data_IF_558739689767
#
_entry.id   IF_558739689767
#
_cell.length_a   1.000
_cell.length_b   1.000
_cell.length_c   1.000
_cell.angle_alpha   90.00
_cell.angle_beta   90.00
_cell.angle_gamma   90.00
#
_symmetry.space_group_name_H-M   'P 1'
#
loop_
_entity.id
_entity.type
_entity.pdbx_description
1 polymer ?
#
# COMPACT_ATOMS: atom_id res chain seq x y z
N UNK A 1 -1.53 -20.78 -33.63
CA UNK A 1 -0.75 -19.37 -34.26
C UNK A 1 -1.40 -17.69 -34.00
N UNK A 2 -2.20 -17.69 -35.44
CA UNK A 2 -3.61 -16.33 -35.30
C UNK A 2 -4.20 -16.28 -34.08
N UNK A 3 -5.04 -17.33 -33.65
CA UNK A 3 -5.81 -17.09 -32.42
C UNK A 3 -4.58 -16.44 -31.02
N UNK A 4 -3.70 -17.48 -31.41
CA UNK A 4 -3.09 -17.33 -30.22
C UNK A 4 -1.92 -15.59 -30.18
N UNK A 5 -1.83 -15.38 -31.04
CA UNK A 5 -1.12 -13.45 -31.39
C UNK A 5 -2.37 -12.80 -30.97
N UNK A 6 -3.76 -12.75 -31.39
CA UNK A 6 -4.67 -12.24 -31.46
C UNK A 6 -5.16 -12.12 -29.62
N UNK A 7 -4.95 -13.04 -29.10
CA UNK A 7 -5.39 -13.04 -27.77
C UNK A 7 -4.53 -12.25 -27.01
N UNK A 8 -2.70 -12.54 -27.32
CA UNK A 8 -1.96 -12.09 -26.85
C UNK A 8 -1.85 -10.04 -26.94
N UNK A 9 -2.08 -10.25 -28.26
CA UNK A 9 -2.16 -8.76 -28.42
C UNK A 9 -3.12 -8.07 -27.92
N UNK A 10 -4.84 -8.94 -27.45
CA UNK A 10 -5.87 -7.78 -26.98
C UNK A 10 -5.13 -8.19 -25.33
N UNK A 11 -4.50 -9.07 -24.70
CA UNK A 11 -4.37 -8.70 -23.84
C UNK A 11 -2.98 -7.40 -23.38
N UNK A 12 -1.86 -7.53 -24.02
CA UNK A 12 -0.96 -6.66 -23.84
C UNK A 12 -1.05 -4.95 -24.33
N UNK A 13 -2.19 -5.21 -25.38
CA UNK A 13 -3.27 -3.82 -25.82
C UNK A 13 -3.81 -3.18 -24.49
N UNK A 14 -4.38 -3.92 -23.69
CA UNK A 14 -5.21 -3.68 -22.56
C UNK A 14 -4.44 -3.39 -21.29
N UNK A 15 -3.04 -4.51 -20.84
CA UNK A 15 -1.97 -3.98 -20.09
C UNK A 15 -1.89 -2.40 -20.12
N UNK A 16 -0.87 -2.31 -21.56
CA UNK A 16 -0.34 -1.24 -22.11
C UNK A 16 -1.27 -0.05 -22.32
N UNK A 17 -2.03 0.05 -22.41
CA UNK A 17 -3.26 1.27 -22.17
C UNK A 17 -3.72 1.43 -20.72
N UNK A 18 -3.67 0.73 -19.61
CA UNK A 18 -3.52 0.84 -18.32
C UNK A 18 -2.53 1.13 -17.84
N UNK A 19 -1.78 0.96 -18.12
CA UNK A 19 -0.50 1.52 -17.33
C UNK A 19 -0.03 2.65 -18.13
N UNK A 20 -0.13 2.72 -19.48
CA UNK A 20 0.32 4.50 -19.85
C UNK A 20 -0.55 5.89 -19.45
N UNK A 21 -1.71 4.86 -19.17
CA UNK A 21 -2.83 6.10 -18.57
C UNK A 21 -2.81 6.19 -16.79
N UNK A 22 -2.62 5.24 -16.21
CA UNK A 22 -2.81 5.49 -14.57
C UNK A 22 -1.78 5.22 -13.88
N UNK A 23 -0.63 4.50 -14.41
CA UNK A 23 0.31 4.41 -13.65
C UNK A 23 1.33 5.94 -13.14
N UNK A 24 1.93 5.45 -11.85
CA UNK A 24 1.93 6.34 -10.65
C UNK A 24 3.19 6.91 -10.99
N UNK A 25 3.97 6.51 -12.08
CA UNK A 25 5.55 7.01 -12.12
C UNK A 25 5.96 6.94 -13.97
N UNK A 26 6.80 8.00 -14.15
CA UNK A 26 7.22 8.24 -15.84
C UNK A 26 7.40 6.86 -16.09
N UNK A 27 8.57 6.10 -16.00
CA UNK A 27 9.56 5.18 -16.14
C UNK A 27 8.18 4.00 -15.68
N UNK A 28 7.14 3.56 -15.41
CA UNK A 28 6.21 2.43 -15.80
C UNK A 28 5.01 3.06 -17.24
N UNK A 29 5.16 4.53 -17.14
CA UNK A 29 4.12 4.71 -18.36
C UNK A 29 4.81 4.41 -19.67
N UNK A 30 6.19 4.81 -19.84
CA UNK A 30 7.14 4.62 -20.84
C UNK A 30 7.06 2.73 -20.77
N UNK A 31 6.78 2.09 -19.58
CA UNK A 31 6.63 0.59 -19.96
C UNK A 31 5.47 0.10 -20.33
N UNK A 32 4.41 1.17 -20.10
CA UNK A 32 3.10 0.68 -20.62
C UNK A 32 3.32 1.02 -22.13
N UNK A 33 3.85 2.36 -22.54
CA UNK A 33 3.96 1.79 -24.31
C UNK A 33 4.27 1.01 -24.67
N UNK A 34 5.68 0.99 -24.58
CA UNK A 34 6.51 -0.64 -24.58
C UNK A 34 5.80 -1.50 -25.67
N UNK A 35 4.65 -2.26 -24.07
CA UNK A 35 3.93 -3.01 -23.87
C UNK A 35 2.77 -2.87 -24.69
N UNK A 36 2.29 -1.36 -25.14
CA UNK A 36 1.22 -1.26 -26.57
C UNK A 36 1.51 -1.38 -27.43
N UNK A 37 3.37 -0.80 -28.10
CA UNK A 37 4.02 -1.51 -28.93
C UNK A 37 4.34 -2.51 -29.27
N UNK A 38 4.49 -3.56 -28.17
CA UNK A 38 4.30 -5.37 -28.85
C UNK A 38 3.14 -5.68 -29.00
N UNK A 39 1.95 -5.48 -28.11
CA UNK A 39 0.55 -5.80 -28.64
C UNK A 39 -0.07 -5.34 -30.00
N UNK A 40 0.73 -4.03 -30.72
CA UNK A 40 0.66 -3.43 -32.04
C UNK A 40 1.50 -4.67 -33.19
N UNK A 41 2.77 -5.06 -32.63
CA UNK A 41 3.64 -5.98 -33.15
C UNK A 41 2.82 -7.19 -33.27
N UNK A 42 2.02 -7.59 -32.65
CA UNK A 42 1.38 -8.75 -32.06
C UNK A 42 0.42 -9.09 -33.45
N UNK A 43 -0.10 -7.80 -33.38
CA UNK A 43 -1.64 -7.59 -34.41
C UNK A 43 -1.48 -7.82 -35.87
N UNK A 44 -0.01 -7.22 -36.10
CA UNK A 44 0.91 -7.54 -37.72
C UNK A 44 1.47 -9.37 -37.45
N UNK A 45 1.99 -9.74 -36.55
CA UNK A 45 2.17 -10.92 -36.61
C UNK A 45 1.27 -12.06 -36.72
N UNK A 46 -0.24 -11.74 -36.05
CA UNK A 46 -1.39 -12.42 -36.79
C UNK A 46 -1.62 -12.13 -37.80
N UNK A 47 -1.77 -10.70 -38.88
CA UNK A 47 -1.63 -10.56 -39.98
C UNK A 47 -0.77 -11.60 -40.62
N UNK A 48 0.18 -11.58 -40.53
CA UNK A 48 1.62 -12.43 -41.21
C UNK A 48 1.10 -13.40 -41.47
N UNK A 49 0.58 -14.21 -40.12
CA UNK A 49 0.57 -15.53 -39.83
C UNK A 49 -0.57 -16.02 -41.64
N UNK A 50 -1.83 -15.39 -41.70
CA UNK A 50 -2.35 -15.26 -43.05
C UNK A 50 -1.77 -15.48 -44.52
N UNK A 51 -0.96 -14.28 -44.23
CA UNK A 51 -0.25 -14.11 -45.69
C UNK A 51 1.02 -15.60 -45.59
N UNK A 52 1.59 -15.92 -44.41
CA UNK A 52 2.98 -16.95 -44.30
C UNK A 52 2.39 -18.25 -44.76
N UNK A 53 1.06 -19.01 -44.34
CA UNK A 53 0.63 -20.25 -44.63
C UNK A 53 -0.25 -20.12 -45.48
N UNK A 54 -0.52 -18.85 -46.23
CA UNK A 54 -1.26 -19.13 -47.67
C UNK A 54 -1.00 -18.75 -48.48
N UNK A 55 -0.64 -17.63 -48.91
CA UNK A 55 -0.13 -16.75 -49.88
C UNK A 55 1.52 -16.75 -50.54
N UNK A 56 2.74 -16.20 -49.05
CA UNK A 56 3.90 -16.42 -48.98
C UNK A 56 4.63 -15.51 -50.10
N UNK A 57 3.37 -14.25 -49.80
CA UNK A 57 3.81 -13.45 -51.10
C UNK A 57 4.90 -12.22 -50.58
N UNK A 58 5.04 -12.12 -48.79
CA UNK A 58 6.20 -11.31 -48.07
C UNK A 58 7.16 -11.97 -47.84
N UNK A 59 8.56 -11.32 -48.18
CA UNK A 59 9.58 -11.75 -47.43
C UNK A 59 9.61 -11.91 -46.13
N UNK A 60 8.96 -10.63 -45.45
CA UNK A 60 9.30 -10.28 -43.92
C UNK A 60 7.95 -11.00 -43.27
N UNK A 61 7.31 -12.09 -43.99
CA UNK A 61 5.77 -12.24 -43.06
C UNK A 61 6.93 -13.59 -42.27
N UNK A 62 8.13 -14.27 -42.62
CA UNK A 62 8.67 -15.36 -41.60
C UNK A 62 9.19 -14.76 -40.21
N UNK A 63 9.92 -13.77 -40.41
CA UNK A 63 10.76 -12.58 -39.49
C UNK A 63 9.44 -12.11 -38.46
N UNK A 64 8.42 -11.55 -38.68
CA UNK A 64 7.36 -11.05 -38.69
C UNK A 64 6.83 -12.13 -37.06
N UNK A 65 6.52 -13.27 -37.40
CA UNK A 65 6.03 -14.34 -36.88
C UNK A 65 7.03 -14.99 -35.96
N UNK A 66 8.11 -14.77 -36.13
CA UNK A 66 9.30 -15.38 -35.08
C UNK A 66 9.70 -14.11 -34.03
N UNK A 67 8.96 -12.83 -34.42
CA UNK A 67 9.02 -11.68 -33.60
C UNK A 67 7.85 -11.58 -32.54
N UNK A 68 6.41 -11.79 -32.76
CA UNK A 68 5.55 -12.38 -32.33
C UNK A 68 5.59 -14.05 -31.27
N UNK A 69 5.96 -14.63 -31.71
CA UNK A 69 6.11 -15.87 -30.88
C UNK A 69 7.60 -15.37 -29.80
N UNK A 70 8.38 -14.72 -29.97
CA UNK A 70 9.30 -14.07 -28.87
C UNK A 70 8.54 -13.79 -27.66
N UNK A 71 7.25 -12.50 -28.30
CA UNK A 71 6.31 -11.87 -27.59
C UNK A 71 5.98 -12.27 -26.71
N UNK A 72 5.15 -13.60 -27.59
CA UNK A 72 4.02 -14.01 -26.90
C UNK A 72 5.28 -15.44 -25.65
N UNK A 73 6.03 -15.59 -25.57
CA UNK A 73 6.89 -16.17 -25.15
C UNK A 73 7.81 -15.38 -23.92
N UNK A 74 7.84 -14.50 -23.99
CA UNK A 74 8.37 -13.39 -23.34
C UNK A 74 7.41 -12.93 -22.22
N UNK A 75 6.22 -12.43 -22.85
CA UNK A 75 4.83 -12.11 -22.08
C UNK A 75 4.39 -13.38 -20.99
N UNK A 76 4.07 -14.55 -21.73
CA UNK A 76 4.32 -15.68 -20.73
C UNK A 76 5.08 -16.14 -19.91
N UNK A 77 6.42 -15.98 -20.14
CA UNK A 77 7.57 -15.98 -18.81
C UNK A 77 7.39 -15.29 -17.79
N UNK A 78 7.35 -13.85 -18.51
CA UNK A 78 6.86 -12.88 -16.88
C UNK A 78 5.80 -13.47 -16.76
N UNK A 79 4.57 -13.27 -17.04
CA UNK A 79 3.42 -13.56 -16.25
C UNK A 79 3.61 -15.25 -15.42
N UNK A 80 4.22 -15.82 -15.82
CA UNK A 80 4.39 -16.63 -14.55
C UNK A 80 5.62 -16.77 -13.54
N UNK A 81 6.42 -15.84 -14.36
CA UNK A 81 7.55 -15.49 -13.66
C UNK A 81 7.01 -14.59 -11.69
N UNK A 82 5.90 -14.01 -12.50
CA UNK A 82 5.33 -12.89 -11.44
C UNK A 82 4.61 -13.47 -10.57
N UNK A 83 3.77 -14.77 -10.83
CA UNK A 83 3.12 -16.08 -10.20
C UNK A 83 4.08 -16.74 -9.05
N UNK A 84 5.08 -16.51 -9.10
CA UNK A 84 5.72 -17.76 -8.43
C UNK A 84 5.92 -17.15 -6.76
N UNK A 85 4.81 -17.93 -6.00
CA UNK A 85 4.99 -17.67 -4.36
C UNK A 85 3.50 -17.38 -4.04
N UNK A 86 2.58 -17.03 -5.61
CA UNK A 86 1.30 -16.51 -5.93
C UNK A 86 0.40 -18.31 -5.83
N UNK A 87 -0.84 -18.00 -5.15
CA UNK A 87 -1.88 -19.01 -5.69
C UNK A 87 -1.65 -19.52 -7.91
N UNK A 88 -1.83 -20.57 -7.56
CA UNK A 88 -2.28 -20.95 -8.85
C UNK A 88 -3.51 -20.22 -9.31
N UNK A 89 -3.90 -19.94 -10.26
CA UNK A 89 -4.58 -19.08 -10.96
C UNK A 89 -5.16 -19.24 -12.42
N UNK A 90 -6.34 -19.07 -12.90
CA UNK A 90 -6.56 -19.25 -14.08
C UNK A 90 -6.17 -18.24 -14.96
N UNK A 91 -5.07 -17.47 -14.93
CA UNK A 91 -4.04 -16.78 -15.54
C UNK A 91 -2.77 -17.72 -15.62
N UNK A 92 -2.81 -18.46 -14.90
CA UNK A 92 -1.55 -19.43 -14.71
C UNK A 92 -1.47 -20.57 -15.70
N UNK A 93 -2.82 -21.09 -16.11
CA UNK A 93 -3.19 -22.06 -16.76
C UNK A 93 -3.39 -21.55 -18.63
N UNK A 94 -3.81 -20.19 -18.70
CA UNK A 94 -3.35 -19.54 -19.63
C UNK A 94 -1.87 -18.96 -20.27
N UNK A 95 -1.39 -18.56 -19.16
CA UNK A 95 0.25 -18.19 -19.09
C UNK A 95 0.56 -19.71 -19.67
N UNK A 96 0.68 -20.46 -19.01
CA UNK A 96 1.20 -21.69 -19.52
C UNK A 96 1.33 -22.18 -20.71
N UNK A 97 -0.14 -22.37 -21.33
CA UNK A 97 -0.86 -22.72 -22.22
C UNK A 97 -0.32 -22.19 -23.37
N UNK A 98 0.03 -20.48 -22.98
CA UNK A 98 0.55 -19.63 -24.23
C UNK A 98 2.17 -20.16 -23.76
N UNK A 99 2.80 -19.99 -22.79
CA UNK A 99 4.44 -20.38 -23.03
C UNK A 99 4.19 -21.86 -23.86
N UNK A 100 3.62 -22.71 -23.61
CA UNK A 100 3.98 -24.49 -24.32
C UNK A 100 3.92 -24.19 -25.86
N UNK A 101 2.52 -23.20 -26.25
CA UNK A 101 2.51 -22.92 -27.30
C UNK A 101 3.45 -22.20 -28.55
N UNK A 102 3.74 -21.05 -27.72
CA UNK A 102 5.02 -20.34 -27.59
C UNK A 102 6.05 -21.11 -28.54
N UNK A 103 6.69 -21.78 -27.62
CA UNK A 103 7.77 -23.14 -27.60
C UNK A 103 7.43 -23.89 -28.78
N UNK A 104 6.13 -24.44 -29.17
CA UNK A 104 6.13 -25.19 -30.32
C UNK A 104 6.08 -24.66 -31.51
N UNK A 105 5.50 -23.26 -31.68
CA UNK A 105 5.49 -22.86 -32.29
C UNK A 105 6.85 -21.68 -33.15
N UNK A 106 7.57 -21.80 -32.03
CA UNK A 106 8.85 -21.16 -31.93
C UNK A 106 9.49 -22.14 -33.45
N UNK A 107 9.72 -23.57 -32.71
CA UNK A 107 10.36 -24.70 -32.88
C UNK A 107 9.70 -25.00 -34.36
N UNK A 108 8.68 -25.31 -35.06
CA UNK A 108 7.86 -25.29 -36.22
C UNK A 108 8.78 -23.95 -36.73
N UNK A 109 8.54 -22.91 -36.49
CA UNK A 109 9.34 -22.27 -37.25
C UNK A 109 10.79 -21.88 -37.91
N UNK A 110 11.51 -22.69 -36.66
CA UNK A 110 13.02 -22.88 -36.89
C UNK A 110 13.18 -23.82 -37.94
N UNK A 111 12.29 -24.99 -37.85
CA UNK A 111 12.02 -26.09 -38.54
C UNK A 111 12.35 -25.65 -39.90
N UNK A 112 10.84 -24.56 -40.18
CA UNK A 112 10.71 -24.39 -41.83
C UNK A 112 11.46 -22.99 -41.95
N UNK A 113 12.61 -22.86 -41.40
CA UNK A 113 13.53 -21.65 -41.42
C UNK A 113 12.61 -20.37 -42.34
N UNK A 114 12.07 -19.82 -41.14
CA UNK A 114 11.63 -18.59 -41.12
C UNK A 114 12.02 -17.51 -41.44
N UNK A 115 13.24 -17.81 -40.69
CA UNK A 115 14.37 -16.29 -41.20
C UNK A 115 15.27 -16.00 -42.47
N UNK A 116 15.09 -17.27 -43.13
CA UNK A 116 15.55 -17.29 -44.44
C UNK A 116 15.56 -16.19 -45.37
N UNK A 117 14.09 -14.78 -45.07
CA UNK A 117 13.62 -14.03 -45.88
C UNK A 117 14.63 -12.24 -45.46
N UNK A 118 15.46 -12.74 -44.32
CA UNK A 118 16.81 -11.68 -43.51
C UNK A 118 17.85 -11.26 -44.37
N UNK A 119 18.32 -10.96 -44.61
CA UNK A 119 19.73 -10.36 -45.55
C UNK A 119 20.73 -10.66 -44.53
N UNK A 120 20.59 -10.11 -43.22
CA UNK A 120 21.32 -10.42 -41.75
C UNK A 120 20.98 -10.93 -40.77
N UNK A 121 20.32 -12.19 -40.39
CA UNK A 121 19.63 -12.88 -39.81
C UNK A 121 20.57 -12.83 -38.38
N UNK A 122 21.47 -13.51 -38.18
CA UNK A 122 22.56 -13.36 -37.04
C UNK A 122 22.72 -11.93 -36.72
N UNK A 123 22.70 -10.91 -37.03
CA UNK A 123 22.86 -9.56 -36.46
C UNK A 123 21.50 -8.96 -36.17
N UNK A 124 20.88 -9.39 -36.64
CA UNK A 124 19.59 -8.98 -36.02
C UNK A 124 18.82 -9.61 -35.19
N UNK A 125 19.02 -10.80 -34.88
CA UNK A 125 18.92 -11.48 -33.47
C UNK A 125 19.41 -11.13 -32.49
N UNK A 126 21.00 -10.99 -32.99
CA UNK A 126 21.56 -9.83 -31.95
C UNK A 126 21.62 -8.74 -31.50
N UNK A 127 21.08 -7.76 -32.49
CA UNK A 127 20.71 -6.88 -32.22
C UNK A 127 19.32 -6.34 -31.52
N UNK A 128 18.31 -7.65 -31.11
CA UNK A 128 16.95 -7.76 -30.48
C UNK A 128 17.35 -8.23 -29.13
N UNK A 129 17.85 -9.20 -28.68
CA UNK A 129 17.86 -9.73 -28.30
C UNK A 129 18.90 -9.32 -26.75
N UNK A 130 20.27 -8.94 -27.32
CA UNK A 130 20.60 -7.83 -26.37
C UNK A 130 20.22 -6.68 -25.79
N UNK A 131 19.46 -5.78 -26.49
CA UNK A 131 18.61 -4.83 -26.06
C UNK A 131 17.33 -5.21 -25.15
N UNK A 132 16.60 -6.76 -25.89
CA UNK A 132 15.48 -6.77 -24.60
C UNK A 132 15.86 -7.99 -23.44
N UNK A 133 17.31 -8.05 -23.62
CA UNK A 133 17.85 -8.75 -22.06
C UNK A 133 18.40 -7.48 -21.10
N UNK A 134 18.69 -7.05 -21.69
CA UNK A 134 19.05 -5.14 -21.09
C UNK A 134 17.89 -4.55 -20.38
N UNK A 135 17.03 -4.63 -21.42
CA UNK A 135 15.60 -3.83 -20.82
C UNK A 135 14.68 -4.61 -19.79
N UNK A 136 15.10 -6.19 -19.73
CA UNK A 136 14.43 -6.94 -19.13
C UNK A 136 15.17 -7.11 -17.31
N UNK A 137 16.64 -6.86 -17.82
CA UNK A 137 17.09 -6.74 -16.18
C UNK A 137 16.86 -5.27 -15.89
N UNK A 138 16.77 -4.09 -16.48
CA UNK A 138 16.49 -2.90 -15.83
C UNK A 138 15.59 -2.92 -15.41
N UNK A 139 14.34 -3.92 -16.65
CA UNK A 139 12.96 -3.41 -15.89
C UNK A 139 12.78 -4.23 -14.57
N UNK A 140 13.53 -5.09 -14.04
CA UNK A 140 13.25 -6.26 -13.36
C UNK A 140 14.18 -5.22 -11.92
N UNK A 141 15.15 -4.85 -12.11
CA UNK A 141 15.77 -4.36 -10.93
C UNK A 141 14.96 -2.81 -11.11
N UNK A 142 14.07 -1.72 -11.54
CA UNK A 142 13.22 -0.93 -11.33
C UNK A 142 11.97 -1.40 -10.98
N UNK A 143 11.53 -2.57 -11.02
CA UNK A 143 10.01 -3.36 -10.50
C UNK A 143 10.28 -4.38 -9.27
N UNK A 144 11.40 -4.67 -8.91
CA UNK A 144 11.85 -5.84 -7.92
C UNK A 144 12.49 -5.28 -7.25
N UNK A 145 13.72 -4.62 -7.45
CA UNK A 145 14.79 -3.71 -7.05
C UNK A 145 14.63 -2.83 -6.10
N UNK A 146 14.17 -1.29 -6.95
CA UNK A 146 14.49 -0.53 -6.21
C UNK A 146 13.34 0.07 -5.15
N UNK A 147 12.02 -0.13 -5.16
CA UNK A 147 11.43 -0.13 -4.97
C UNK A 147 11.04 -0.86 -3.26
N UNK A 148 12.62 -1.98 -2.87
CA UNK A 148 12.57 -2.40 -2.12
C UNK A 148 13.16 -2.17 -0.80
N UNK A 149 14.46 -0.84 -1.38
CA UNK A 149 14.97 -0.92 -0.77
C UNK A 149 14.72 0.41 -0.23
N UNK A 150 13.82 1.13 -0.34
CA UNK A 150 13.06 2.78 0.57
C UNK A 150 12.33 2.36 1.37
N UNK A 151 12.76 1.93 2.79
CA UNK A 151 11.36 1.96 3.69
C UNK A 151 11.40 3.70 3.58
N UNK A 152 9.13 3.63 4.22
CA UNK A 152 8.97 5.04 4.14
C UNK A 152 9.42 5.34 5.45
N UNK A 153 9.88 6.63 5.37
CA UNK A 153 9.92 6.83 6.73
C UNK A 153 9.03 8.24 7.34
N UNK A 154 8.16 7.57 7.93
CA UNK A 154 7.20 8.17 8.70
C UNK A 154 7.70 8.98 10.27
N UNK A 155 7.55 9.84 10.39
CA UNK A 155 7.63 10.33 12.00
C UNK A 155 6.65 10.77 12.21
N UNK A 156 6.32 10.52 13.56
CA UNK A 156 4.85 10.94 14.42
C UNK A 156 5.67 11.06 15.70
N UNK A 157 4.56 11.93 16.50
CA UNK A 157 4.51 12.61 17.63
C UNK A 157 3.05 12.94 18.31
N UNK A 158 3.01 13.13 19.61
CA UNK A 158 2.26 13.94 20.83
C UNK A 158 2.75 14.63 21.68
N UNK A 159 2.10 15.43 21.69
CA UNK A 159 2.81 16.37 22.94
C UNK A 159 1.86 17.21 23.54
N UNK A 160 2.01 17.53 24.78
CA UNK A 160 0.91 18.62 25.61
C UNK A 160 1.61 19.75 24.89
N UNK A 161 0.15 20.18 24.68
CA UNK A 161 0.34 21.81 24.84
C UNK A 161 -0.37 22.81 25.94
N UNK A 162 -1.13 22.96 25.92
CA UNK A 162 -2.14 23.82 26.90
C UNK A 162 -2.62 23.29 27.63
N UNK A 163 -3.05 23.69 29.21
CA UNK A 163 -3.98 23.06 30.16
C UNK A 163 -4.64 24.12 30.75
N UNK A 164 -5.67 23.94 30.87
CA UNK A 164 -7.15 24.68 31.57
C UNK A 164 -7.78 23.87 32.44
N UNK A 165 -8.41 24.79 33.45
CA UNK A 165 -9.57 24.27 34.10
C UNK A 165 -10.87 25.15 34.15
N UNK A 166 -12.07 24.09 33.60
CA UNK A 166 -13.37 24.87 33.81
C UNK A 166 -13.34 25.37 34.83
N UNK A 167 -14.76 26.52 34.81
CA UNK A 167 -15.09 27.28 35.85
C UNK A 167 -15.51 26.52 37.34
N UNK A 168 -15.78 25.81 37.20
CA UNK A 168 -15.93 24.65 38.73
C UNK A 168 -15.16 23.75 39.25
N UNK A 169 -13.85 23.86 38.19
CA UNK A 169 -12.52 23.56 38.68
C UNK A 169 -13.01 21.68 39.06
N UNK A 170 -14.16 20.96 37.84
CA UNK A 170 -14.16 19.90 37.99
C UNK A 170 -13.54 18.87 36.63
N UNK A 171 -13.24 19.87 35.70
CA UNK A 171 -12.53 19.03 34.43
C UNK A 171 -11.62 20.35 34.19
N UNK A 172 -10.72 19.20 34.03
CA UNK A 172 -8.86 19.79 33.32
C UNK A 172 -8.99 19.39 31.90
N UNK A 173 -9.00 20.59 31.02
CA UNK A 173 -8.92 20.44 29.83
C UNK A 173 -7.28 20.33 29.27
N UNK A 174 -6.97 19.56 28.69
CA UNK A 174 -5.13 19.47 28.23
C UNK A 174 -5.50 19.23 26.51
N UNK A 175 -4.53 20.13 25.92
CA UNK A 175 -4.85 20.40 24.90
C UNK A 175 -3.52 19.48 24.59
N UNK A 176 -3.46 18.13 23.87
CA UNK A 176 -2.68 17.31 22.79
C UNK A 176 -2.82 18.02 21.46
N UNK A 177 -1.16 17.61 21.00
CA UNK A 177 -0.74 18.05 19.70
C UNK A 177 -0.30 17.29 19.15
N UNK A 178 -1.28 16.10 18.04
CA UNK A 178 -0.24 14.85 17.49
C UNK A 178 -0.16 15.49 15.47
N UNK A 179 1.07 14.74 15.78
CA UNK A 179 1.56 15.19 14.32
C UNK A 179 2.14 13.54 13.56
N UNK A 180 2.13 13.98 11.99
CA UNK A 180 2.78 12.58 11.08
C UNK A 180 3.34 13.81 10.46
N UNK A 181 4.53 13.03 9.89
CA UNK A 181 5.86 13.76 8.94
C UNK A 181 5.85 12.46 7.93
N UNK A 182 5.91 13.04 6.79
CA UNK A 182 6.68 11.54 5.64
C UNK A 182 8.07 12.73 5.61
N UNK A 183 9.28 12.09 5.92
CA UNK A 183 10.66 12.52 5.29
C UNK A 183 11.58 11.76 4.77
N UNK A 184 10.63 10.42 4.14
CA UNK A 184 10.95 9.67 3.11
C UNK A 184 10.61 10.56 1.54
N UNK A 185 11.28 9.67 0.92
CA UNK A 185 11.40 10.37 -0.82
C UNK A 185 9.72 9.82 -0.96
N UNK A 186 9.14 8.97 -1.06
CA UNK A 186 8.14 8.14 -1.92
C UNK A 186 6.71 9.01 -1.07
N UNK A 187 5.48 9.48 -1.92
CA UNK A 187 4.39 9.33 -1.14
C UNK A 187 3.47 8.41 0.12
N UNK A 188 2.59 8.39 0.66
CA UNK A 188 2.35 7.43 1.40
C UNK A 188 0.78 7.85 1.70
N UNK A 189 0.17 6.72 1.50
CA UNK A 189 -1.18 6.27 1.78
C UNK A 189 -0.95 6.15 3.54
N UNK A 190 -2.10 7.01 4.35
CA UNK A 190 -2.06 7.06 5.94
C UNK A 190 -3.33 5.98 6.30
N UNK A 191 -3.24 5.00 6.55
CA UNK A 191 -4.55 3.30 6.43
C UNK A 191 -5.35 4.06 7.70
N UNK A 192 -4.49 4.24 9.12
CA UNK A 192 -5.14 4.54 9.95
C UNK A 192 -3.81 5.72 10.57
N UNK A 193 -4.37 5.94 11.97
CA UNK A 193 -3.29 6.85 12.72
C UNK A 193 -4.75 7.03 14.33
N UNK A 194 -3.84 6.57 15.14
CA UNK A 194 -4.37 6.62 16.51
C UNK A 194 -2.93 7.01 17.54
N UNK A 195 -4.25 8.07 18.27
CA UNK A 195 -3.09 8.54 19.63
C UNK A 195 -3.84 8.43 20.96
N UNK A 196 -3.10 8.14 21.87
CA UNK A 196 -3.46 7.94 23.05
C UNK A 196 -2.82 8.72 24.28
N UNK A 197 -3.83 9.23 25.73
CA UNK A 197 -3.01 9.74 26.64
C UNK A 197 -3.68 8.84 27.73
N UNK A 198 -2.64 8.39 28.49
CA UNK A 198 -2.57 7.58 29.52
C UNK A 198 -2.20 8.16 30.62
N UNK A 199 -3.00 7.53 31.64
CA UNK A 199 -2.58 7.95 33.60
C UNK A 199 -2.00 7.19 34.12
N UNK A 200 -0.58 7.07 34.64
CA UNK A 200 -0.36 5.92 35.56
C UNK A 200 0.92 6.83 36.33
N UNK A 201 1.74 5.97 37.38
CA UNK A 201 2.87 5.78 37.98
C UNK A 201 4.14 6.55 37.55
N UNK A 202 5.31 7.57 38.00
CA UNK A 202 5.84 8.10 36.96
C UNK A 202 7.51 6.55 36.97
N UNK A 203 6.78 6.06 38.13
CA UNK A 203 8.87 4.40 38.03
C UNK A 203 8.26 3.59 37.09
N UNK A 204 7.29 3.68 35.89
CA UNK A 204 7.06 2.87 34.67
C UNK A 204 7.69 3.03 33.29
N UNK A 205 8.77 4.27 33.50
CA UNK A 205 9.33 4.69 31.94
C UNK A 205 10.11 3.66 31.26
N UNK A 206 10.16 2.16 31.28
CA UNK A 206 10.52 1.12 30.56
C UNK A 206 9.79 0.33 30.28
N UNK A 207 8.65 0.02 29.34
CA UNK A 207 7.87 -1.43 29.46
C UNK A 207 7.67 -1.04 27.25
N UNK A 208 7.95 -1.76 26.48
CA UNK A 208 8.33 -1.27 25.30
C UNK A 208 7.48 -2.09 24.51
N UNK A 209 6.20 -2.99 25.28
CA UNK A 209 5.73 -4.56 24.46
C UNK A 209 4.07 -4.44 25.28
N UNK A 210 4.29 -4.28 26.56
CA UNK A 210 3.15 -3.79 26.83
C UNK A 210 1.91 -3.13 27.93
N UNK A 211 1.64 -1.91 26.87
CA UNK A 211 1.74 -0.54 28.16
C UNK A 211 0.09 -1.11 29.12
N UNK A 212 -0.53 -2.49 29.54
CA UNK A 212 -1.82 -2.56 29.98
C UNK A 212 -1.54 -2.96 31.90
N UNK A 213 -0.35 -3.02 32.71
CA UNK A 213 -0.60 -3.61 33.72
C UNK A 213 -0.37 -2.34 34.76
N UNK A 214 0.05 -0.81 34.24
CA UNK A 214 0.34 0.25 35.48
C UNK A 214 -0.93 1.28 35.13
N UNK A 215 -0.50 1.59 33.49
CA UNK A 215 -1.24 2.71 32.63
C UNK A 215 -2.60 2.58 32.49
N UNK A 216 -3.50 3.65 33.19
CA UNK A 216 -4.75 3.67 32.41
C UNK A 216 -5.18 4.42 31.25
N UNK A 217 -6.07 4.06 29.76
CA UNK A 217 -6.08 4.96 29.55
C UNK A 217 -7.38 5.77 29.84
N UNK A 218 -6.49 6.77 29.30
CA UNK A 218 -7.59 8.45 29.25
C UNK A 218 -8.42 8.97 28.55
N UNK A 219 -7.60 9.06 27.10
CA UNK A 219 -8.27 8.91 25.47
C UNK A 219 -7.63 8.22 25.15
N UNK A 220 -8.59 8.27 23.75
CA UNK A 220 -8.02 7.86 22.54
C UNK A 220 -8.74 8.65 21.34
N UNK A 221 -7.89 8.76 20.40
CA UNK A 221 -8.72 9.47 19.08
C UNK A 221 -7.61 9.47 18.09
N UNK A 222 -7.87 9.32 17.12
CA UNK A 222 -7.76 9.74 15.55
C UNK A 222 -7.53 10.87 15.40
N UNK A 223 -5.90 11.18 14.44
CA UNK A 223 -5.49 12.72 13.87
C UNK A 223 -5.21 12.41 12.70
N UNK A 224 -5.00 11.62 11.69
CA UNK A 224 -5.73 11.78 10.96
C UNK A 224 -6.70 11.55 9.82
N UNK A 225 -7.22 12.43 9.61
CA UNK A 225 -8.70 12.29 9.11
C UNK A 225 -9.08 12.81 7.41
N UNK A 226 -10.02 12.16 7.00
CA UNK A 226 -9.86 10.70 6.89
C UNK A 226 -9.10 9.79 6.36
N UNK A 227 -9.32 8.27 6.99
CA UNK A 227 -8.21 7.29 6.66
C UNK A 227 -7.92 7.17 5.23
N UNK A 228 -6.97 6.89 4.30
CA UNK A 228 -6.22 7.44 3.36
C UNK A 228 -6.33 8.05 2.58
N UNK A 229 -6.17 8.92 3.39
CA UNK A 229 -5.43 10.13 2.92
C UNK A 229 -3.97 10.07 2.66
N UNK A 230 -3.67 10.50 1.03
CA UNK A 230 -1.63 10.48 0.71
C UNK A 230 -1.22 11.98 1.58
N UNK A 231 -0.19 11.52 1.83
CA UNK A 231 1.11 12.21 3.24
C UNK A 231 2.60 11.79 1.92
N UNK A 232 2.31 13.44 1.34
CA UNK A 232 3.28 14.02 0.52
C UNK A 232 4.75 13.86 1.14
N UNK A 233 5.77 13.20 0.39
CA UNK A 233 7.42 13.89 0.72
C UNK A 233 7.67 15.52 1.25
N UNK A 234 7.52 15.15 2.57
CA UNK A 234 7.97 16.63 3.43
C UNK A 234 6.70 17.21 4.00
N UNK A 235 5.51 16.46 3.63
CA UNK A 235 4.11 16.80 4.19
C UNK A 235 4.12 16.55 5.19
N UNK A 236 3.59 17.63 6.30
CA UNK A 236 3.27 17.06 7.66
C UNK A 236 1.53 17.57 8.17
N UNK A 237 0.89 16.61 8.58
CA UNK A 237 -0.29 16.80 8.96
C UNK A 237 0.01 16.73 10.49
N UNK A 238 -0.72 17.32 11.41
CA UNK A 238 -0.84 17.60 12.63
C UNK A 238 -2.32 18.22 13.22
N UNK A 239 -2.96 18.11 14.44
CA UNK A 239 -4.21 18.16 15.18
C UNK A 239 -3.67 18.52 16.50
N UNK A 240 -4.47 19.63 16.54
CA UNK A 240 -4.54 19.93 18.36
C UNK A 240 -6.25 19.33 18.74
N UNK A 241 -5.99 18.57 19.92
CA UNK A 241 -7.51 17.54 20.24
C UNK A 241 -7.13 18.36 21.69
N UNK A 242 -8.39 18.80 22.36
CA UNK A 242 -8.93 19.06 23.63
C UNK A 242 -9.08 17.37 24.56
N UNK A 243 -8.64 17.45 25.44
CA UNK A 243 -8.94 16.35 26.40
C UNK A 243 -9.40 16.94 27.49
N UNK A 244 -10.89 15.92 27.83
CA UNK A 244 -11.57 16.28 29.19
C UNK A 244 -11.11 15.47 30.08
N UNK A 245 -10.24 15.52 31.64
CA UNK A 245 -10.32 15.09 32.42
C UNK A 245 -10.73 15.24 33.54
N UNK A 246 -12.39 14.68 33.74
CA UNK A 246 -13.01 14.92 34.52
C UNK A 246 -12.42 14.68 36.49
N UNK A 247 -12.77 15.28 37.19
CA UNK A 247 -12.29 15.21 38.83
C UNK A 247 -10.70 15.12 38.83
N UNK A 248 -10.15 16.34 38.06
CA UNK A 248 -8.43 15.86 38.49
C UNK A 248 -8.18 15.58 39.90
N UNK A 249 -8.35 16.55 40.61
CA UNK A 249 -8.21 16.60 42.23
C UNK A 249 -8.26 15.01 43.02
N UNK A 250 -9.57 14.26 42.39
CA UNK A 250 -9.30 13.04 42.88
C UNK A 250 -8.31 11.92 42.19
N UNK A 251 -8.40 11.90 40.25
CA UNK A 251 -7.02 11.46 39.85
C UNK A 251 -6.13 11.79 40.08
N UNK A 252 -5.70 12.95 40.58
CA UNK A 252 -4.04 13.40 41.30
C UNK A 252 -3.09 12.27 42.10
N UNK A 253 -4.33 11.77 42.88
CA UNK A 253 -3.90 10.24 44.09
C UNK A 253 -3.50 9.30 42.79
N UNK A 254 -4.14 9.17 42.17
CA UNK A 254 -4.22 7.58 41.00
C UNK A 254 -3.15 7.53 39.73
N UNK A 255 -2.56 9.62 39.56
CA UNK A 255 -2.13 9.10 38.38
C UNK A 255 -0.74 10.23 38.77
N UNK A 256 0.63 9.75 38.64
CA UNK A 256 1.67 11.01 38.43
C UNK A 256 2.15 11.41 37.69
N UNK A 257 2.07 10.21 36.41
CA UNK A 257 2.35 11.36 34.79
C UNK A 257 1.13 10.99 34.06
N UNK A 258 1.42 11.99 33.34
CA UNK A 258 0.38 11.84 31.86
C UNK A 258 1.25 11.28 30.64
N UNK A 259 1.22 10.33 30.19
CA UNK A 259 1.70 9.99 28.82
C UNK A 259 0.94 10.21 27.55
N UNK A 260 1.06 11.03 26.38
CA UNK A 260 0.87 10.36 25.33
C UNK A 260 1.53 10.22 24.15
N UNK A 261 1.10 9.12 23.22
CA UNK A 261 2.11 8.61 22.13
C UNK A 261 1.05 8.09 20.85
N UNK A 262 1.91 8.35 19.58
CA UNK A 262 0.94 8.33 18.72
C UNK A 262 1.05 6.50 17.51
N UNK A 263 0.39 6.21 16.81
CA UNK A 263 0.54 5.41 16.13
C UNK A 263 0.35 5.67 15.24
N UNK A 264 0.59 5.18 13.95
CA UNK A 264 0.63 5.21 12.33
C UNK A 264 0.67 3.64 11.97
N UNK A 265 -0.57 3.46 10.64
CA UNK A 265 -0.08 3.11 9.78
C UNK A 265 -0.02 3.66 8.34
N UNK A 266 1.06 3.13 7.74
CA UNK A 266 1.22 4.22 6.46
C UNK A 266 1.59 2.43 5.16
N UNK A 267 1.01 2.99 4.24
CA UNK A 267 1.64 2.16 2.90
C UNK A 267 2.30 3.23 1.74
N UNK A 268 3.05 2.41 1.04
CA UNK A 268 3.54 2.95 0.22
C UNK A 268 3.03 3.64 -1.27
N UNK A 269 2.48 4.61 -1.88
CA UNK A 269 1.71 4.94 -3.18
C UNK A 269 2.38 4.25 -4.64
N UNK A 270 3.82 4.18 -4.36
CA UNK A 270 4.65 3.58 -5.53
C UNK A 270 3.87 2.27 -5.72
N UNK A 271 3.88 1.34 -4.35
CA UNK A 271 4.34 0.22 -4.17
C UNK A 271 1.88 -0.87 -4.50
N UNK A 272 0.93 0.48 -4.01
CA UNK A 272 -0.04 0.12 -4.15
C UNK A 272 -1.10 1.22 -4.08
N UNK A 273 -1.88 0.86 -4.98
CA UNK A 273 -2.71 2.24 -5.70
C UNK A 273 -3.92 2.06 -4.17
N UNK A 274 -4.87 2.86 -3.57
CA UNK A 274 -5.49 3.07 -2.63
C UNK A 274 -6.89 4.42 -3.07
N UNK A 275 -8.10 3.79 -3.60
CA UNK A 275 -9.24 4.74 -3.89
C UNK A 275 -9.61 5.56 -3.17
N UNK A 276 -9.97 6.85 -3.63
CA UNK A 276 -10.67 7.75 -2.83
C UNK A 276 -11.94 7.18 -1.93
N UNK A 277 -12.43 6.26 -2.27
CA UNK A 277 -13.92 5.68 -1.47
C UNK A 277 -12.81 5.46 0.17
N UNK A 278 -11.85 4.79 -0.07
CA UNK A 278 -11.51 4.34 1.37
C UNK A 278 -11.64 4.94 2.68
N UNK A 279 -11.26 6.45 2.36
CA UNK A 279 -11.65 7.12 3.47
C UNK A 279 -13.17 7.39 3.76
N UNK A 280 -14.46 6.85 3.24
CA UNK A 280 -15.48 6.91 3.30
C UNK A 280 -16.01 5.41 3.41
N UNK A 281 -15.28 4.61 3.51
CA UNK A 281 -15.25 3.27 3.91
C UNK A 281 -15.91 2.70 5.20
N UNK A 282 -15.99 3.53 6.07
CA UNK A 282 -15.89 3.41 7.16
C UNK A 282 -17.40 2.68 7.45
N UNK A 283 -17.42 1.76 8.05
CA UNK A 283 -18.89 0.98 8.98
C UNK A 283 -18.70 0.75 10.24
N UNK A 284 -19.47 1.09 11.44
CA UNK A 284 -19.72 0.57 12.13
C UNK A 284 -20.14 -1.03 12.44
N UNK A 285 -19.80 -1.73 13.47
CA UNK A 285 -19.80 -3.16 13.41
C UNK A 285 -21.18 -3.97 13.94
N UNK A 286 -21.64 -2.79 14.02
CA UNK A 286 -23.39 -2.66 14.68
C UNK A 286 -24.28 -2.83 13.23
N UNK A 287 -23.89 -1.85 12.19
CA UNK A 287 -24.10 -1.85 10.90
C UNK A 287 -23.29 -3.03 9.77
N UNK A 288 -22.14 -3.31 9.93
CA UNK A 288 -22.09 -4.61 9.74
C UNK A 288 -22.61 -6.20 9.80
N UNK A 289 -22.65 -6.12 11.11
CA UNK A 289 -23.77 -6.99 11.38
C UNK A 289 -25.08 -7.19 10.82
N UNK A 290 -25.78 -6.43 10.78
CA UNK A 290 -27.19 -6.20 10.84
C UNK A 290 -27.29 -6.82 9.06
N UNK A 291 -26.15 -6.04 8.47
CA UNK A 291 -25.96 -6.37 7.02
C UNK A 291 -25.83 -8.06 6.31
N UNK A 292 -25.16 -8.54 7.64
CA UNK A 292 -24.65 -9.80 7.76
C UNK A 292 -23.38 -9.83 6.77
N UNK A 293 -22.72 -8.79 6.78
CA UNK A 293 -21.42 -8.35 6.27
C UNK A 293 -20.13 -8.56 7.25
N UNK A 294 -20.51 -9.05 8.36
CA UNK A 294 -19.32 -9.63 9.53
C UNK A 294 -19.10 -11.01 9.02
N UNK A 295 -17.71 -11.37 9.04
CA UNK A 295 -17.93 -12.63 8.56
C UNK A 295 -17.20 -13.66 10.28
N UNK A 296 -16.89 -14.85 10.43
CA UNK A 296 -15.93 -15.18 11.12
C UNK A 296 -14.36 -15.60 11.10
N UNK A 297 -13.78 -15.15 12.04
CA UNK A 297 -12.56 -14.57 12.13
C UNK A 297 -12.21 -13.16 12.20
N UNK A 298 -13.31 -12.04 12.42
CA UNK A 298 -13.53 -10.39 12.19
C UNK A 298 -13.38 -10.47 13.90
N UNK A 299 -12.54 -9.64 13.90
CA UNK A 299 -11.88 -9.21 15.71
C UNK A 299 -13.14 -8.80 16.29
N UNK A 300 -13.09 -9.61 17.24
CA UNK A 300 -14.75 -9.30 18.33
C UNK A 300 -14.91 -8.14 19.05
N UNK A 301 -13.11 -7.60 19.28
CA UNK A 301 -13.15 -6.22 20.11
C UNK A 301 -13.34 -4.71 18.98
N UNK A 302 -13.60 -5.01 17.76
CA UNK A 302 -13.65 -3.81 17.19
C UNK A 302 -14.98 -2.93 17.12
N UNK A 303 -14.37 -1.65 16.94
CA UNK A 303 -16.00 -0.79 16.94
C UNK A 303 -15.83 0.04 15.17
N UNK A 304 -15.30 0.00 14.60
CA UNK A 304 -15.36 0.39 13.10
C UNK A 304 -14.48 -0.56 12.69
N UNK A 305 -14.35 -0.60 11.17
CA UNK A 305 -14.04 -0.97 10.17
C UNK A 305 -13.44 -0.14 8.91
N UNK A 306 -12.79 -0.17 8.24
CA UNK A 306 -12.49 0.42 6.90
C UNK A 306 -12.13 -0.10 5.81
N UNK A 307 -12.96 -0.74 4.79
CA UNK A 307 -12.18 -1.75 3.67
C UNK A 307 -12.48 -1.01 2.16
N UNK A 308 -11.15 -1.68 1.38
CA UNK A 308 -11.43 -0.83 -0.12
C UNK A 308 -10.54 -2.16 -0.62
N UNK A 309 -10.86 -2.22 -2.13
CA UNK A 309 -10.22 -3.02 -2.83
C UNK A 309 -8.59 -2.24 -2.97
N UNK A 310 -7.84 -2.98 -3.60
CA UNK A 310 -6.55 -2.05 -3.54
C UNK A 310 -6.12 -2.60 -4.92
N UNK A 311 -5.32 -1.65 -5.96
CA UNK A 311 -4.69 -2.54 -6.60
C UNK A 311 -2.90 -2.17 -6.90
N UNK A 312 -2.29 -2.61 -7.73
CA UNK A 312 -0.83 -2.68 -7.67
C UNK A 312 -0.78 -1.73 -8.79
N UNK A 313 0.59 -0.58 -8.89
CA UNK A 313 1.16 0.24 -9.62
C UNK A 313 0.73 -0.18 -11.35
N UNK A 314 1.07 -1.23 -11.61
CA UNK A 314 1.31 -2.12 -13.26
C UNK A 314 0.07 -3.17 -13.22
N UNK A 315 -0.46 -2.58 -14.32
CA UNK A 315 -1.91 -4.10 -14.38
C UNK A 315 -1.31 -5.29 -14.69
N UNK A 316 0.01 -5.84 -15.20
CA UNK A 316 0.46 -6.80 -14.91
C UNK A 316 0.60 -7.45 -13.77
N UNK A 317 0.94 -6.77 -12.97
CA UNK A 317 1.01 -7.50 -11.34
C UNK A 317 -0.67 -7.55 -10.75
N UNK A 318 -1.46 -6.81 -11.43
CA UNK A 318 -2.69 -6.79 -10.83
C UNK A 318 -3.60 -8.27 -11.09
N UNK A 319 -3.26 -8.40 -13.01
CA UNK A 319 -3.46 -9.71 -13.27
C UNK A 319 -2.80 -10.94 -12.75
N UNK A 320 -1.59 -10.59 -12.72
CA UNK A 320 -0.76 -11.89 -11.87
C UNK A 320 -1.11 -12.07 -10.69
N UNK A 321 -1.33 -11.09 -9.75
CA UNK A 321 -2.12 -11.56 -8.19
C UNK A 321 -3.22 -11.50 -7.89
N UNK A 322 -4.00 -11.32 -9.27
CA UNK A 322 -5.75 -10.84 -8.99
C UNK A 322 -6.32 -10.03 -7.67
N UNK A 323 -7.24 -9.71 -7.58
CA UNK A 323 -8.11 -8.86 -6.89
C UNK A 323 -7.58 -8.69 -5.07
N UNK A 324 -7.65 -8.10 -5.20
CA UNK A 324 -6.46 -7.48 -3.54
C UNK A 324 -7.79 -6.39 -3.02
N UNK A 325 -7.61 -6.90 -1.42
CA UNK A 325 -8.81 -5.76 -0.67
C UNK A 325 -7.87 -5.86 0.49
N UNK A 326 -7.71 -4.52 1.08
CA UNK A 326 -7.41 -4.08 2.27
C UNK A 326 -8.50 -3.50 3.32
N UNK A 327 -8.76 -3.69 5.05
CA UNK A 327 -9.26 -4.03 6.12
C UNK A 327 -8.29 -3.36 7.25
N UNK A 328 -8.81 -2.39 7.36
CA UNK A 328 -8.52 -1.62 9.02
C UNK A 328 -9.68 -1.50 10.05
N UNK A 329 -9.46 -2.40 10.92
CA UNK A 329 -10.30 -2.15 12.11
C UNK A 329 -9.85 -1.36 13.25
N UNK A 330 -10.22 -0.55 13.95
CA UNK A 330 -10.09 -0.20 15.19
C UNK A 330 -10.77 -1.23 16.30
N UNK A 331 -9.75 -1.61 17.23
CA UNK A 331 -10.04 -2.24 18.25
C UNK A 331 -9.81 -1.79 19.31
N UNK A 332 -10.87 -1.95 20.50
CA UNK A 332 -10.91 -1.47 21.54
C UNK A 332 -10.52 -2.15 22.69
N UNK A 333 -9.87 -2.18 23.90
CA UNK A 333 -9.45 -2.67 24.86
C UNK A 333 -9.44 -1.67 26.34
N UNK A 334 -9.78 -2.33 27.51
CA UNK A 334 -9.70 -1.59 28.77
C UNK A 334 -8.62 -1.02 28.81
N UNK A 335 -7.44 -0.72 28.35
CA UNK A 335 -6.48 -0.40 28.49
C UNK A 335 -5.83 0.78 27.50
N UNK A 336 -6.19 0.08 26.56
CA UNK A 336 -5.81 1.20 25.15
C UNK A 336 -6.41 0.63 24.23
N UNK A 337 -6.16 1.20 23.34
CA UNK A 337 -6.78 0.47 21.42
C UNK A 337 -5.86 0.27 20.64
N UNK A 338 -5.99 -0.19 19.49
CA UNK A 338 -5.49 -0.30 18.28
C UNK A 338 -5.92 -0.45 17.00
N UNK A 339 -5.27 0.19 15.63
CA UNK A 339 -5.29 -0.53 14.63
C UNK A 339 -5.09 -1.39 14.28
N UNK A 340 -5.92 -3.12 13.66
CA UNK A 340 -5.33 -3.64 13.62
C UNK A 340 -5.52 -3.71 11.72
N UNK A 341 -4.78 -4.28 10.83
CA UNK A 341 -4.31 -4.23 9.84
C UNK A 341 -4.63 -5.39 9.13
N UNK A 342 -5.30 -5.91 8.07
CA UNK A 342 -5.30 -6.95 7.01
C UNK A 342 -5.34 -6.41 5.71
N UNK A 343 -4.56 -7.33 4.62
CA UNK A 343 -4.44 -7.35 3.29
C UNK A 343 -4.98 -8.83 2.66
N UNK A 344 -5.91 -8.74 1.98
CA UNK A 344 -6.28 -10.20 1.63
C UNK A 344 -6.12 -10.13 -0.06
N UNK A 345 -5.19 -10.91 -0.34
CA UNK A 345 -4.96 -11.85 -1.84
C UNK A 345 -6.05 -12.37 -2.25
N UNK A 346 -5.54 -12.41 -3.04
CA UNK A 346 -6.43 -14.36 -3.30
C UNK A 346 -6.31 -15.15 -2.67
N UNK A 347 -7.50 -15.86 -2.26
CA UNK A 347 -7.15 -17.15 -1.56
C UNK A 347 -6.79 -17.17 -0.42
N UNK A 348 -6.57 -16.26 0.36
CA UNK A 348 -5.65 -15.53 1.81
C UNK A 348 -6.04 -14.41 2.48
N UNK A 349 -5.73 -13.97 3.53
CA UNK A 349 -6.36 -12.91 4.56
C UNK A 349 -4.45 -13.21 5.35
N UNK A 350 -4.00 -12.26 5.09
CA UNK A 350 -2.88 -12.00 5.93
C UNK A 350 -2.88 -10.84 7.28
N UNK A 351 -3.18 -11.03 8.30
CA UNK A 351 -3.19 -9.94 8.99
C UNK A 351 -1.59 -9.56 9.42
N UNK A 352 -1.36 -8.02 9.60
CA UNK A 352 -0.62 -7.19 10.17
C UNK A 352 -0.46 -7.83 11.69
N UNK A 353 0.21 -8.25 12.00
CA UNK A 353 0.65 -8.72 13.37
C UNK A 353 2.28 -8.14 13.29
N UNK A 354 2.28 -6.83 14.47
CA UNK A 354 3.44 -6.25 14.88
C UNK A 354 5.20 -6.91 15.74
N UNK A 355 4.06 -8.35 16.44
CA UNK A 355 4.94 -9.39 16.91
C UNK A 355 5.57 -10.51 15.99
N UNK A 356 4.86 -10.60 15.07
CA UNK A 356 5.58 -11.87 13.95
C UNK A 356 6.12 -11.11 12.87
N UNK A 357 7.44 -11.59 12.91
CA UNK A 357 8.79 -10.84 11.95
C UNK A 357 8.42 -11.19 10.31
N UNK A 358 7.64 -12.35 10.51
CA UNK A 358 7.64 -13.04 9.22
C UNK A 358 6.29 -12.60 8.26
N UNK A 359 5.36 -12.31 9.22
CA UNK A 359 4.15 -11.89 8.76
C UNK A 359 4.48 -9.95 8.30
N UNK A 360 5.29 -9.85 8.93
CA UNK A 360 5.20 -7.93 9.07
C UNK A 360 6.20 -7.98 7.86
N UNK A 361 7.26 -8.90 7.76
CA UNK A 361 7.94 -8.56 6.27
C UNK A 361 7.91 -9.02 5.02
N UNK A 362 6.60 -9.63 4.83
CA UNK A 362 6.01 -9.94 3.91
C UNK A 362 5.07 -8.82 3.46
N UNK A 363 4.75 -7.79 4.21
CA UNK A 363 3.64 -6.97 3.78
C UNK A 363 4.59 -5.50 3.77
N UNK A 364 5.53 -5.31 4.66
CA UNK A 364 6.46 -4.53 4.25
C UNK A 364 7.25 -4.89 2.98
N UNK A 365 7.94 -6.05 2.41
CA UNK A 365 8.52 -6.16 1.38
C UNK A 365 7.75 -5.75 0.18
N UNK A 366 6.08 -6.32 0.09
CA UNK A 366 5.33 -6.63 -1.24
C UNK A 366 4.36 -5.28 -0.96
N UNK A 367 4.26 -4.81 0.10
CA UNK A 367 3.00 -3.31 -0.18
C UNK A 367 4.18 -2.05 0.23
N UNK A 368 5.05 -2.48 0.76
CA UNK A 368 5.61 -0.82 1.48
C UNK A 368 4.73 -0.62 2.85
N UNK A 369 4.38 -1.43 3.78
CA UNK A 369 3.54 -1.53 4.83
C UNK A 369 4.40 -1.13 5.87
N UNK A 370 4.01 0.04 6.53
CA UNK A 370 4.76 0.35 7.65
C UNK A 370 4.22 0.88 8.92
N UNK A 371 4.35 0.34 9.76
CA UNK A 371 4.22 1.06 11.35
C UNK A 371 4.94 2.15 12.21
N UNK A 372 4.67 3.69 11.66
CA UNK A 372 5.71 4.40 12.93
C UNK A 372 4.63 4.55 14.19
N UNK A 373 5.71 4.49 15.12
CA UNK A 373 5.28 4.59 16.82
C UNK A 373 6.37 5.79 17.24
N UNK A 374 5.17 6.99 17.45
CA UNK A 374 5.67 8.33 17.15
C UNK A 374 6.43 8.60 18.81
N UNK A 375 7.05 9.31 18.94
CA UNK A 375 7.73 10.04 19.99
C UNK A 375 6.59 10.34 21.24
N UNK A 376 7.16 10.05 22.04
CA UNK A 376 6.14 9.98 23.84
C UNK A 376 6.25 11.16 24.52
N UNK A 377 5.63 11.78 24.80
CA UNK A 377 5.71 12.88 25.92
C UNK A 377 4.97 12.74 26.69
N UNK A 378 5.88 12.86 27.90
CA UNK A 378 5.53 12.37 29.54
C UNK A 378 5.50 13.63 29.99
N UNK A 379 4.27 14.57 30.76
CA UNK A 379 4.22 15.66 31.70
C UNK A 379 3.83 15.20 33.29
N UNK A 380 4.63 15.30 34.28
CA UNK A 380 4.26 14.82 35.64
C UNK A 380 2.47 15.63 35.50
N UNK A 381 1.89 15.00 35.79
CA UNK A 381 0.08 15.66 36.25
C UNK A 381 0.10 16.57 37.65
N UNK A 382 0.80 16.76 38.03
CA UNK A 382 0.84 18.05 39.04
C UNK A 382 1.09 19.65 38.67
N UNK A 383 2.36 19.29 37.64
CA UNK A 383 2.56 20.19 36.60
C UNK A 383 1.47 20.63 35.76
N UNK A 384 0.62 19.95 35.17
CA UNK A 384 -0.62 20.23 33.96
C UNK A 384 -1.30 20.79 34.88
N UNK A 385 -1.36 20.32 36.00
CA UNK A 385 -2.57 21.02 36.89
C UNK A 385 -1.86 22.28 37.49
N UNK A 386 -1.12 22.70 38.03
CA UNK A 386 -0.44 24.30 38.37
C UNK A 386 -0.16 24.96 37.03
N UNK A 387 0.23 24.47 36.02
CA UNK A 387 -0.33 25.08 34.75
C UNK A 387 -1.61 25.67 34.41
N UNK A 388 -2.36 25.14 34.76
CA UNK A 388 -3.88 25.31 34.43
C UNK A 388 -4.65 26.65 35.83
N UNK A 389 -4.21 26.02 36.85
CA UNK A 389 -4.49 26.70 38.16
C UNK A 389 -3.53 28.65 37.87
N UNK A 390 -2.56 28.52 37.41
CA UNK A 390 -1.58 30.33 36.74
C UNK A 390 -2.44 30.23 35.83
N UNK A 391 -3.13 29.73 34.34
CA UNK A 391 -3.55 30.31 33.41
C UNK A 391 -4.76 30.89 34.16
N UNK A 392 -5.81 30.69 34.89
CA UNK A 392 -7.09 30.98 35.61
C UNK A 392 -6.62 32.45 36.16
N UNK A 393 -5.13 32.77 36.55
CA UNK A 393 -5.16 33.90 37.41
C UNK A 393 -4.67 34.81 36.20
N UNK A 394 -3.94 34.52 35.33
CA UNK A 394 -3.48 35.62 34.51
C UNK A 394 -4.53 35.30 32.71
N UNK A 395 -6.03 35.40 32.78
CA UNK A 395 -6.29 35.11 31.45
C UNK A 395 -5.58 35.91 30.73
N UNK A 396 -5.09 35.77 29.31
CA UNK A 396 -4.65 35.97 27.92
C UNK A 396 -5.59 37.72 27.73
N UNK A 397 -4.37 38.61 27.83
CA UNK A 397 -5.17 39.86 27.18
C UNK A 397 -6.25 39.56 26.39
N UNK A 398 -7.14 39.47 26.17
CA UNK A 398 -8.25 39.40 25.05
C UNK A 398 -7.68 40.34 23.61
N UNK A 399 -7.58 39.57 23.09
CA UNK A 399 -7.06 40.61 21.19
C UNK A 399 -8.71 40.92 21.07
N UNK A 400 -8.60 42.28 21.47
CA UNK A 400 -9.70 43.24 20.63
C UNK A 400 -9.59 43.75 19.22
N UNK A 401 -10.47 42.86 18.76
CA UNK A 401 -10.77 42.75 17.16
C UNK A 401 -10.30 43.85 16.56
N UNK A 402 -9.46 44.42 15.49
CA UNK A 402 -8.88 45.28 14.39
C UNK A 402 -9.75 44.19 13.48
#
# INVERSE_FOLDING_TARGET
MCIGFLLTAVLLLRIGWMDSQRALTFGERLAGYSVLAAGLVELIAALATLDYWHQRKRAYSGPLLMAGVGIVFLCSSSLLFLQIGERFTGWSVIGISFLTGSILAGVELVKLRAWKGLRYPGRIAIGAIVPALLAGINLAYTQLYVPTVTAPLIMSGAEFKEASLDSARSVLHVTVHAYVRNNGSVPVYILGSIYWVHGGPANDIHQTTDPSSSFKLIYDGEFVTPAGRELDPGEEISQDAVIDIKDPDKLKLDYEILRTQTEIYAIRRDRMTLPPEYGQSRSSIEALKRDRKWSAGEPGNAIYRDESNISNSSEILNIARGRQSIRAWKLSFPNWSRIELAITPPGGRITFDPHDPHYRKQLIDRYGLSLARGSMDQTPFKMLLEKARAAEKHPAPEQSGQ
#
